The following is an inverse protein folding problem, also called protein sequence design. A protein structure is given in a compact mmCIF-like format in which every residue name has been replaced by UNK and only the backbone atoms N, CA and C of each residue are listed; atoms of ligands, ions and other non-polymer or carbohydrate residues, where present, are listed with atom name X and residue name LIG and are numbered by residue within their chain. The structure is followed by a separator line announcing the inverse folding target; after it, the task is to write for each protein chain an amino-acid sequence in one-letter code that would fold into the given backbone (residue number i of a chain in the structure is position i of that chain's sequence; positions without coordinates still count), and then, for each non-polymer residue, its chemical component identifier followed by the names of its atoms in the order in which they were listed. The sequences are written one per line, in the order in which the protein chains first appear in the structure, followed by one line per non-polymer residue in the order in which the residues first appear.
data_IF_608952192127
#
_entry.id   IF_608952192127
#
_cell.length_a   1.000
_cell.length_b   1.000
_cell.length_c   1.000
_cell.angle_alpha   90.00
_cell.angle_beta   90.00
_cell.angle_gamma   90.00
#
_symmetry.space_group_name_H-M   'P 1'
#
loop_
_entity.id
_entity.type
_entity.pdbx_description
1 polymer ?
#
# COMPACT_ATOMS: atom_id res chain seq x y z
N UNK A 1 3.08 12.77 -7.43
CA UNK A 1 2.27 12.22 -6.75
C UNK A 1 1.79 12.00 -5.77
N UNK A 2 2.81 11.42 -4.72
CA UNK A 2 2.00 10.97 -3.40
C UNK A 2 1.70 12.43 -2.41
N UNK A 3 2.07 13.70 -3.01
CA UNK A 3 1.41 14.98 -2.56
C UNK A 3 0.28 15.08 -3.15
N UNK A 4 -0.38 14.20 -3.66
CA UNK A 4 -1.82 14.10 -5.07
C UNK A 4 -2.31 12.96 -4.61
N UNK A 5 -2.16 12.28 -3.45
CA UNK A 5 -3.13 11.11 -2.84
C UNK A 5 -2.72 10.01 -3.17
N UNK A 6 -1.71 9.99 -4.52
CA UNK A 6 -1.62 8.02 -4.99
C UNK A 6 -0.34 7.69 -4.70
N UNK A 7 0.19 6.50 -4.79
CA UNK A 7 1.24 5.66 -3.59
C UNK A 7 1.89 4.81 -4.87
N UNK A 8 2.09 5.63 -5.78
CA UNK A 8 2.90 4.65 -6.91
C UNK A 8 4.74 3.69 -6.38
N UNK A 9 4.28 2.39 -6.84
CA UNK A 9 5.87 1.77 -6.57
C UNK A 9 6.44 2.11 -7.07
N UNK A 10 7.75 1.58 -6.56
CA UNK A 10 9.15 1.92 -7.46
C UNK A 10 9.37 1.19 -9.00
N UNK A 11 8.42 0.13 -9.73
CA UNK A 11 8.39 -0.34 -10.48
C UNK A 11 7.08 0.48 -11.24
N UNK A 12 6.22 1.02 -10.64
CA UNK A 12 5.32 1.91 -11.21
C UNK A 12 6.10 3.21 -11.96
N UNK A 13 7.25 3.87 -11.05
CA UNK A 13 7.53 4.85 -11.65
C UNK A 13 8.97 4.81 -12.50
N UNK A 14 9.35 3.58 -12.59
CA UNK A 14 10.39 3.38 -13.01
C UNK A 14 9.55 3.02 -14.81
N UNK A 15 8.22 2.25 -15.04
CA UNK A 15 7.80 2.38 -15.86
C UNK A 15 7.30 3.39 -16.49
N UNK A 16 7.20 4.56 -15.51
CA UNK A 16 6.76 5.89 -16.22
C UNK A 16 7.33 6.47 -16.95
N UNK A 17 8.46 6.39 -16.57
CA UNK A 17 10.07 7.59 -17.04
C UNK A 17 10.74 6.72 -18.34
N UNK A 18 10.21 5.17 -18.25
CA UNK A 18 11.01 3.76 -19.45
C UNK A 18 10.37 4.89 -20.84
N UNK A 19 11.51 5.08 -21.77
CA UNK A 19 11.52 5.45 -23.06
C UNK A 19 11.38 7.27 -22.51
N UNK A 20 11.41 8.02 -21.82
CA UNK A 20 11.18 9.48 -21.83
C UNK A 20 12.72 9.79 -21.53
N UNK A 21 13.77 9.48 -21.79
CA UNK A 21 15.23 9.80 -21.22
C UNK A 21 15.89 10.66 -19.86
N UNK A 22 14.71 9.61 -18.90
CA UNK A 22 14.67 9.94 -17.61
C UNK A 22 14.20 10.91 -17.04
N UNK A 23 13.57 12.25 -18.02
CA UNK A 23 12.80 13.33 -17.73
C UNK A 23 11.36 12.98 -18.15
N UNK A 24 10.42 13.91 -17.35
CA UNK A 24 8.49 13.45 -17.34
C UNK A 24 8.32 15.13 -17.73
N UNK A 25 8.04 15.25 -19.09
CA UNK A 25 7.32 17.04 -19.13
C UNK A 25 6.27 16.97 -18.45
N UNK A 26 5.49 17.82 -18.19
CA UNK A 26 3.52 18.43 -17.63
C UNK A 26 3.11 17.50 -18.34
N UNK A 27 2.93 17.25 -19.63
CA UNK A 27 2.11 16.88 -20.39
C UNK A 27 2.00 15.19 -19.98
N UNK A 28 3.67 14.79 -20.01
CA UNK A 28 3.04 13.84 -19.59
C UNK A 28 2.87 12.96 -17.78
N UNK A 29 3.25 13.86 -17.12
CA UNK A 29 2.70 13.91 -15.68
C UNK A 29 1.68 14.07 -15.82
N UNK A 30 0.43 14.56 -16.41
CA UNK A 30 -1.13 14.38 -16.39
C UNK A 30 -1.34 13.32 -17.07
N UNK A 31 -1.04 12.58 -18.19
CA UNK A 31 -1.12 11.50 -18.71
C UNK A 31 -1.32 10.30 -17.84
N UNK A 32 0.45 10.42 -16.98
CA UNK A 32 0.82 9.26 -15.66
C UNK A 32 -0.43 9.36 -14.95
N UNK A 33 -0.59 10.45 -13.93
CA UNK A 33 -1.67 10.47 -13.08
C UNK A 33 -2.96 10.75 -13.53
N UNK A 34 -3.38 10.42 -14.91
CA UNK A 34 -4.84 9.92 -14.85
C UNK A 34 -4.82 8.33 -15.47
N UNK A 35 -3.71 7.64 -15.89
CA UNK A 35 -3.56 6.35 -15.85
C UNK A 35 -3.88 5.93 -14.55
N UNK A 36 -2.78 6.02 -13.64
CA UNK A 36 -2.40 5.69 -12.86
C UNK A 36 -3.74 5.98 -11.42
N UNK A 37 -4.18 6.99 -11.65
CA UNK A 37 -5.78 7.15 -10.80
C UNK A 37 -6.57 6.21 -11.07
N UNK A 38 -6.90 5.47 -12.27
CA UNK A 38 -7.77 4.92 -12.54
C UNK A 38 -7.29 3.21 -11.81
N UNK A 39 -6.42 2.87 -11.87
CA UNK A 39 -5.43 1.95 -11.33
C UNK A 39 -5.95 1.49 -10.05
N UNK A 40 -5.55 2.90 -9.23
CA UNK A 40 -5.38 2.73 -7.98
C UNK A 40 -6.22 2.42 -7.51
N UNK A 41 -6.38 1.22 -6.35
CA UNK A 41 -7.74 0.87 -5.31
C UNK A 41 -6.72 -0.12 -4.14
N UNK A 42 -5.26 0.61 -3.92
CA UNK A 42 -4.55 0.30 -2.61
C UNK A 42 -5.34 -0.55 -1.38
N UNK A 43 -6.61 0.44 -0.98
CA UNK A 43 -7.45 -0.24 -0.17
C UNK A 43 -8.23 -2.01 -0.13
N UNK A 44 -8.87 -1.60 -1.07
CA UNK A 44 -9.55 -2.83 -1.99
C UNK A 44 -8.56 -4.07 -2.41
N UNK A 45 -7.47 -3.58 -3.06
CA UNK A 45 -6.45 -4.66 -3.41
C UNK A 45 -5.79 -5.63 -2.17
N UNK A 46 -5.14 -4.97 -0.67
CA UNK A 46 -4.63 -5.34 0.34
C UNK A 46 -5.91 -6.33 0.94
N UNK A 47 -6.77 -5.43 1.08
CA UNK A 47 -8.37 -6.32 1.46
C UNK A 47 -8.43 -7.87 0.65
N UNK A 48 -8.62 -7.65 -0.64
CA UNK A 48 -8.71 -8.79 -1.25
C UNK A 48 -7.49 -9.96 -1.12
N UNK A 49 -5.86 -9.42 -1.44
CA UNK A 49 -4.95 -10.03 -1.12
C UNK A 49 -5.54 -10.96 0.79
N UNK A 50 -5.78 -10.30 1.68
CA UNK A 50 -6.44 -10.71 2.69
C UNK A 50 -7.19 -12.06 2.68
N UNK A 51 -8.44 -11.59 2.10
CA UNK A 51 -9.42 -12.45 2.06
C UNK A 51 -8.92 -13.79 1.42
N UNK A 52 -7.88 -13.81 0.08
CA UNK A 52 -7.42 -14.85 -0.34
C UNK A 52 -6.83 -15.72 0.91
N UNK A 53 -6.03 -14.87 1.39
CA UNK A 53 -5.48 -15.80 2.99
C UNK A 53 -5.96 -16.20 4.15
N UNK A 54 -7.54 -15.60 4.32
CA UNK A 54 -8.63 -15.88 5.14
C UNK A 54 -9.70 -16.94 4.67
N UNK A 55 -9.62 -18.12 4.41
CA UNK A 55 -10.74 -19.01 3.49
C UNK A 55 -11.40 -19.01 3.97
N UNK A 56 -11.23 -19.28 5.59
CA UNK A 56 -12.49 -19.21 6.84
C UNK A 56 -14.13 -17.47 6.97
N UNK A 57 -13.02 -16.84 5.90
CA UNK A 57 -13.90 -15.41 6.02
C UNK A 57 -14.08 -14.66 7.68
N UNK A 58 -13.23 -15.31 8.58
CA UNK A 58 -13.13 -14.80 9.89
C UNK A 58 -12.93 -13.61 10.25
N UNK A 59 -12.80 -13.07 8.86
CA UNK A 59 -12.15 -11.08 8.85
C UNK A 59 -10.80 -10.75 9.97
N UNK A 60 -10.33 -11.78 10.43
CA UNK A 60 -9.65 -11.30 11.37
C UNK A 60 -7.44 -12.40 11.08
N UNK A 61 -6.84 -12.11 10.65
CA UNK A 61 -5.63 -12.94 10.84
C UNK A 61 -4.81 -12.41 11.95
N UNK A 62 -4.17 -13.36 12.21
CA UNK A 62 -2.49 -13.02 13.03
C UNK A 62 -1.62 -11.70 12.57
N UNK A 63 -1.23 -11.35 13.54
CA UNK A 63 0.21 -10.18 13.02
C UNK A 63 1.21 -10.81 12.46
N UNK A 64 1.50 -11.65 13.04
CA UNK A 64 2.74 -12.67 12.43
C UNK A 64 2.33 -12.93 10.84
N UNK A 65 1.11 -13.00 10.57
CA UNK A 65 0.96 -13.71 9.21
C UNK A 65 0.66 -12.36 8.40
N UNK A 66 0.01 -11.29 8.60
CA UNK A 66 0.03 -10.10 8.58
C UNK A 66 1.17 -9.34 7.94
N UNK A 67 2.20 -9.57 8.92
CA UNK A 67 3.57 -8.88 8.89
C UNK A 67 4.39 -9.70 7.54
N UNK A 68 4.30 -11.08 7.66
CA UNK A 68 4.70 -11.89 6.53
C UNK A 68 3.90 -11.85 4.70
N UNK A 69 2.16 -11.13 5.28
CA UNK A 69 1.78 -10.94 3.78
C UNK A 69 2.59 -9.55 3.02
N UNK A 70 2.98 -8.63 3.92
CA UNK A 70 3.61 -7.48 3.51
C UNK A 70 4.35 -7.42 3.24
N UNK A 71 5.32 -8.54 3.17
CA UNK A 71 6.66 -8.45 2.76
C UNK A 71 6.88 -9.30 1.61
N UNK A 72 5.86 -10.29 1.21
CA UNK A 72 5.59 -10.88 0.47
C UNK A 72 5.03 -10.44 -0.94
N UNK A 73 4.25 -9.26 -0.57
CA UNK A 73 2.72 -8.77 -1.88
C UNK A 73 3.82 -7.52 -2.36
N UNK A 74 3.60 -8.23 -3.31
CA UNK A 74 4.11 -6.80 -4.77
C UNK A 74 5.60 -6.60 -4.35
N UNK A 75 6.27 -5.03 -4.47
CA UNK A 75 7.44 -4.65 -4.00
C UNK A 75 8.26 -5.49 -2.77
N UNK A 76 7.02 -5.57 -1.64
CA UNK A 76 7.57 -6.16 -0.38
C UNK A 76 8.13 -4.96 0.50
N UNK A 77 6.97 -4.75 1.94
CA UNK A 77 7.82 -3.96 2.59
C UNK A 77 8.89 -4.57 3.58
N UNK A 78 10.01 -3.89 3.91
CA UNK A 78 11.04 -3.91 4.42
C UNK A 78 10.61 -4.34 6.07
N UNK A 79 11.42 -5.05 6.60
CA UNK A 79 10.88 -5.44 8.23
C UNK A 79 11.02 -4.18 8.79
N UNK A 80 11.52 -2.86 8.35
CA UNK A 80 11.65 -1.37 9.16
C UNK A 80 10.45 -0.71 8.69
N UNK A 81 9.93 -1.17 7.72
CA UNK A 81 8.57 -0.20 7.33
C UNK A 81 7.25 -1.11 8.14
N UNK A 82 7.50 -2.33 7.94
CA UNK A 82 6.30 -3.22 8.58
C UNK A 82 6.18 -2.51 9.90
N UNK A 83 7.22 -2.79 10.57
CA UNK A 83 7.63 -2.41 12.38
C UNK A 83 7.04 -0.75 12.54
N UNK A 84 7.07 -0.34 11.39
CA UNK A 84 6.49 1.46 11.56
C UNK A 84 4.85 1.52 11.51
N UNK A 85 4.77 0.81 10.08
CA UNK A 85 3.12 0.69 9.92
C UNK A 85 2.45 0.11 11.39
N UNK A 86 2.73 -0.98 11.89
CA UNK A 86 2.17 -1.34 13.01
C UNK A 86 2.41 -0.94 14.27
N UNK A 87 3.01 0.00 14.35
CA UNK A 87 3.27 1.07 15.48
C UNK A 87 2.30 2.38 15.65
N UNK A 88 2.52 2.82 14.18
CA UNK A 88 0.76 4.01 13.86
C UNK A 88 -0.40 3.14 13.83
N UNK A 89 -0.97 1.81 13.57
CA UNK A 89 -1.79 1.28 13.53
C UNK A 89 -2.08 0.71 15.04
N UNK A 90 -1.33 1.15 16.23
CA UNK A 90 -1.32 0.02 17.11
C UNK A 90 -1.23 -1.25 17.37
N UNK A 91 -1.11 -2.06 16.55
CA UNK A 91 -0.86 -3.41 16.73
C UNK A 91 -0.45 -4.41 17.35
N UNK A 92 -0.32 -5.10 18.20
CA UNK A 92 0.85 -5.82 18.85
C UNK A 92 1.27 -7.20 18.06
N UNK A 93 2.14 -7.47 18.54
CA UNK A 93 3.29 -8.44 17.77
C UNK A 93 2.47 -9.88 17.56
N UNK A 94 1.69 -10.39 18.85
CA UNK A 94 0.97 -11.20 19.39
C UNK A 94 -0.45 -11.46 19.23
N UNK A 95 -1.05 -9.97 18.57
CA UNK A 95 -2.05 -10.14 18.83
C UNK A 95 -2.54 -10.64 17.26
N UNK A 96 -4.50 -10.71 17.06
CA UNK A 96 -5.01 -10.85 15.95
C UNK A 96 -5.74 -9.41 15.57
N UNK A 97 -5.74 -8.80 14.04
CA UNK A 97 -5.77 -7.67 13.51
C UNK A 97 -6.99 -8.16 12.71
N UNK A 98 -7.95 -7.11 12.81
CA UNK A 98 -8.96 -7.12 11.52
C UNK A 98 -8.17 -6.05 10.58
N UNK A 99 -8.28 -6.84 9.49
CA UNK A 99 -7.47 -6.29 8.26
C UNK A 99 -8.20 -5.45 7.48
N UNK A 100 -9.59 -5.22 7.19
CA UNK A 100 -10.35 -3.90 7.63
C UNK A 100 -9.99 -2.66 8.05
N UNK A 101 -9.80 -2.77 9.35
CA UNK A 101 -9.21 -1.78 10.37
C UNK A 101 -8.25 -1.17 10.27
N UNK A 102 -7.26 -1.96 10.00
CA UNK A 102 -5.94 -2.16 9.56
C UNK A 102 -5.32 -1.03 8.34
N UNK A 103 -6.29 -1.93 7.18
CA UNK A 103 -6.10 -0.66 5.60
C UNK A 103 -6.81 0.20 6.19
N UNK A 104 -8.02 0.52 6.28
CA UNK A 104 -8.27 2.13 6.85
C UNK A 104 -6.79 3.17 7.69
N UNK A 105 -6.41 2.17 8.61
CA UNK A 105 -5.34 3.24 9.62
C UNK A 105 -4.13 2.94 8.36
N UNK A 106 -3.42 1.66 7.57
CA UNK A 106 -2.50 1.99 6.91
C UNK A 106 -2.39 2.42 5.55
N UNK A 107 -3.60 2.75 4.87
CA UNK A 107 -4.04 3.39 3.87
C UNK A 107 -4.56 5.22 4.03
N UNK A 108 -4.39 5.20 5.27
CA UNK A 108 -5.35 7.02 5.24
C UNK A 108 -4.44 7.80 5.44
N UNK A 109 -4.86 9.11 4.55
CA UNK A 109 -3.83 10.23 3.86
C UNK A 109 -3.05 10.56 5.40
N UNK A 110 -2.03 10.68 4.51
CA UNK A 110 -1.01 11.23 6.01
C UNK A 110 -1.87 12.17 6.48
N UNK A 111 -1.93 12.64 7.79
CA UNK A 111 -2.71 13.84 8.06
C UNK A 111 -1.90 15.13 7.82
N UNK A 112 -2.17 16.38 7.44
CA UNK A 112 -1.34 17.19 7.44
C UNK A 112 -1.46 18.01 8.80
N UNK A 113 -0.25 17.22 9.05
CA UNK A 113 -0.18 18.29 10.41
C UNK A 113 1.06 19.23 10.66
N UNK A 114 0.39 20.38 10.23
CA UNK A 114 1.23 21.47 10.25
C UNK A 114 2.53 21.82 11.12
#
# INVERSE_FOLDING_TARGET
MRSLGMSPTIQELTGYLKGKGGKMSFADFLEVMHIHSRAENLPNEVVNAFRAADPEKKGVVPARQLRNLLQKWGEGLSQREVDNIFREANVSNNGTVRYEDFVKIACAPVPDYY
#
